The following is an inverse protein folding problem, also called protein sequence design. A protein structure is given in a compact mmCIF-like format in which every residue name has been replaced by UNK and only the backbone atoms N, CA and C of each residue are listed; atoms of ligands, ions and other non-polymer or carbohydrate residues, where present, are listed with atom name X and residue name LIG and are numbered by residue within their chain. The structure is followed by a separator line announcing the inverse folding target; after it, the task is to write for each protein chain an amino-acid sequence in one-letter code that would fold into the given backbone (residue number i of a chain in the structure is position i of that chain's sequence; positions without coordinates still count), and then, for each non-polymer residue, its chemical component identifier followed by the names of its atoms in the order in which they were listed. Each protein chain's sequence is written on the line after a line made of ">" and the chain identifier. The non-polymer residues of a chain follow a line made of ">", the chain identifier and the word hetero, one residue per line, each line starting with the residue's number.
data_IF_422730598702
#
_entry.id   IF_422730598702
#
_cell.length_a   1.000
_cell.length_b   1.000
_cell.length_c   1.000
_cell.angle_alpha   90.00
_cell.angle_beta   90.00
_cell.angle_gamma   90.00
#
_symmetry.space_group_name_H-M   'P 1'
#
loop_
_entity.id
_entity.type
_entity.pdbx_description
1 polymer ?
#
# COMPACT_ATOMS: atom_id res chain seq x y z
N UNK A 1 -11.33 -56.65 -21.93
CA UNK A 1 -11.55 -55.80 -20.85
C UNK A 1 -10.09 -54.77 -21.04
N UNK A 2 -10.42 -53.87 -22.47
CA UNK A 2 -10.47 -51.93 -21.64
C UNK A 2 -10.82 -51.39 -20.78
N UNK A 3 -9.09 -51.01 -20.66
CA UNK A 3 -9.23 -49.18 -20.29
C UNK A 3 -8.14 -48.65 -21.16
N UNK A 4 -9.08 -47.94 -21.97
CA UNK A 4 -8.36 -46.57 -22.27
C UNK A 4 -7.36 -45.91 -22.03
N UNK A 5 -6.38 -45.28 -22.30
CA UNK A 5 -5.42 -44.51 -21.52
C UNK A 5 -5.36 -42.85 -21.98
N UNK A 6 -6.66 -42.69 -22.34
CA UNK A 6 -7.19 -41.36 -23.06
C UNK A 6 -8.05 -40.68 -21.70
N UNK A 7 -7.84 -39.67 -21.35
CA UNK A 7 -8.17 -38.70 -20.21
C UNK A 7 -7.55 -37.73 -19.62
N UNK A 8 -6.53 -36.73 -19.90
CA UNK A 8 -6.22 -36.32 -18.59
C UNK A 8 -5.53 -34.73 -19.42
N UNK A 9 -6.62 -34.13 -20.35
CA UNK A 9 -6.09 -33.06 -21.07
C UNK A 9 -7.09 -32.31 -20.77
N UNK A 10 -8.07 -32.25 -20.48
CA UNK A 10 -8.96 -31.18 -20.19
C UNK A 10 -8.66 -30.53 -18.61
N UNK A 11 -8.34 -29.17 -18.68
CA UNK A 11 -8.59 -28.66 -16.98
C UNK A 11 -7.46 -27.31 -17.55
N UNK A 12 -7.04 -26.93 -18.67
CA UNK A 12 -6.61 -25.68 -18.68
C UNK A 12 -7.80 -24.84 -19.56
N UNK A 13 -8.74 -24.41 -18.39
CA UNK A 13 -10.07 -23.11 -18.51
C UNK A 13 -9.07 -21.91 -18.69
N UNK A 14 -8.58 -21.73 -19.97
CA UNK A 14 -8.00 -20.17 -19.99
C UNK A 14 -9.15 -19.56 -18.99
N UNK A 15 -8.09 -18.68 -18.40
CA UNK A 15 -9.12 -17.75 -17.06
C UNK A 15 -9.03 -16.73 -18.22
N UNK A 16 -10.12 -16.08 -18.83
CA UNK A 16 -10.23 -14.93 -19.59
C UNK A 16 -10.50 -13.94 -18.67
N UNK A 17 -9.53 -12.96 -18.75
CA UNK A 17 -9.48 -11.71 -17.58
C UNK A 17 -10.98 -11.14 -18.10
N UNK A 18 -11.79 -10.55 -16.48
CA UNK A 18 -12.64 -9.89 -16.87
C UNK A 18 -12.70 -8.75 -17.40
N UNK A 19 -11.88 -7.99 -17.47
CA UNK A 19 -11.35 -7.04 -18.25
C UNK A 19 -11.58 -7.19 -19.93
N UNK A 20 -11.23 -8.46 -20.20
CA UNK A 20 -11.07 -8.87 -21.72
C UNK A 20 -12.79 -9.47 -22.15
N UNK A 21 -13.18 -9.91 -21.11
CA UNK A 21 -14.86 -10.10 -21.30
C UNK A 21 -15.60 -9.34 -21.39
N UNK A 22 -15.58 -8.26 -20.26
CA UNK A 22 -16.42 -6.71 -20.64
C UNK A 22 -15.89 -5.83 -21.95
N UNK A 23 -14.66 -5.95 -22.39
CA UNK A 23 -14.13 -5.35 -24.06
C UNK A 23 -14.79 -6.23 -25.23
N UNK A 24 -14.67 -7.45 -25.10
CA UNK A 24 -15.24 -8.00 -25.91
C UNK A 24 -17.01 -7.50 -25.73
N UNK A 25 -17.59 -7.82 -24.90
CA UNK A 25 -19.12 -7.76 -24.98
C UNK A 25 -19.72 -6.19 -25.82
N UNK A 26 -18.61 -4.84 -24.81
CA UNK A 26 -18.56 -3.98 -25.23
C UNK A 26 -18.52 -3.76 -27.20
N UNK A 27 -17.26 -4.29 -27.75
CA UNK A 27 -17.28 -4.30 -28.56
C UNK A 27 -18.09 -4.64 -29.67
N UNK A 28 -19.07 -6.48 -29.04
CA UNK A 28 -20.03 -6.78 -30.16
C UNK A 28 -21.75 -5.29 -29.69
N UNK A 29 -21.53 -4.84 -28.63
CA UNK A 29 -22.83 -3.85 -28.43
C UNK A 29 -22.33 -2.50 -29.35
N UNK A 30 -21.08 -2.40 -29.21
CA UNK A 30 -20.67 -1.31 -30.75
C UNK A 30 -21.19 -1.88 -32.18
N UNK A 31 -20.67 -2.90 -32.52
CA UNK A 31 -21.23 -3.52 -34.09
C UNK A 31 -22.41 -3.89 -34.29
N UNK A 32 -23.38 -3.90 -33.50
CA UNK A 32 -24.89 -3.87 -33.53
C UNK A 32 -25.66 -2.30 -33.71
N UNK A 33 -25.03 -1.68 -33.14
CA UNK A 33 -25.21 -0.56 -32.94
C UNK A 33 -25.03 0.52 -34.66
N UNK A 34 -24.08 -0.14 -35.21
CA UNK A 34 -23.08 0.67 -36.14
C UNK A 34 -23.71 0.36 -37.10
N UNK A 35 -24.90 -0.85 -37.41
CA UNK A 35 -25.28 -1.85 -38.27
C UNK A 35 -26.59 -1.24 -38.34
N UNK A 36 -27.63 -0.22 -39.21
CA UNK A 36 -28.66 0.31 -38.72
C UNK A 36 -29.66 -0.78 -39.47
N UNK A 37 -29.70 -0.95 -40.26
CA UNK A 37 -30.35 -1.96 -41.13
C UNK A 37 -30.51 -3.35 -40.42
N UNK A 38 -29.73 -3.88 -39.36
CA UNK A 38 -29.79 -5.34 -38.46
C UNK A 38 -29.80 -5.43 -37.13
N UNK A 39 -29.59 -3.80 -36.63
CA UNK A 39 -29.60 -3.40 -35.29
C UNK A 39 -30.43 -3.91 -33.84
N UNK A 40 -30.30 -5.86 -33.70
CA UNK A 40 -31.19 -6.07 -33.19
C UNK A 40 -30.85 -5.11 -31.55
N UNK A 41 -31.74 -4.73 -30.77
CA UNK A 41 -31.40 -3.24 -29.79
C UNK A 41 -31.85 -3.96 -28.81
N UNK A 42 -32.50 -5.30 -28.43
CA UNK A 42 -32.91 -6.18 -27.25
C UNK A 42 -30.95 -7.21 -27.36
N UNK A 43 -30.56 -7.06 -28.44
CA UNK A 43 -29.28 -8.17 -28.60
C UNK A 43 -27.86 -6.69 -28.07
N UNK A 44 -27.99 -5.68 -28.07
CA UNK A 44 -27.33 -4.44 -27.90
C UNK A 44 -27.10 -4.36 -26.05
N UNK A 45 -28.88 -4.27 -25.55
CA UNK A 45 -28.98 -4.47 -24.22
C UNK A 45 -28.33 -5.53 -23.35
N UNK A 46 -28.79 -6.39 -24.00
CA UNK A 46 -28.03 -7.51 -23.63
C UNK A 46 -26.78 -7.53 -23.31
N UNK A 47 -25.81 -6.95 -24.14
CA UNK A 47 -24.48 -7.37 -23.94
C UNK A 47 -23.71 -5.98 -23.19
N UNK A 48 -24.37 -4.74 -23.00
CA UNK A 48 -24.46 -3.70 -22.24
C UNK A 48 -24.95 -3.93 -20.66
N UNK A 49 -25.97 -4.88 -20.42
CA UNK A 49 -26.38 -5.31 -18.95
C UNK A 49 -25.07 -6.44 -18.60
N UNK A 50 -24.53 -7.05 -19.64
CA UNK A 50 -23.73 -8.27 -18.94
C UNK A 50 -22.55 -7.36 -18.69
N UNK A 51 -22.09 -6.60 -19.66
CA UNK A 51 -20.76 -6.27 -19.23
C UNK A 51 -20.60 -5.14 -18.19
N UNK A 52 -22.01 -4.59 -17.72
CA UNK A 52 -22.30 -3.50 -16.48
C UNK A 52 -22.03 -4.81 -15.07
N UNK A 53 -22.85 -6.04 -15.20
CA UNK A 53 -22.92 -7.18 -14.38
C UNK A 53 -21.63 -7.56 -13.74
N UNK A 54 -20.51 -7.94 -14.85
CA UNK A 54 -19.47 -8.47 -14.86
C UNK A 54 -18.57 -7.16 -13.85
N UNK A 55 -18.54 -6.10 -14.30
CA UNK A 55 -18.57 -4.61 -13.93
C UNK A 55 -18.55 -4.51 -12.20
N UNK A 56 -19.63 -4.62 -12.07
CA UNK A 56 -20.18 -4.45 -10.85
C UNK A 56 -19.81 -5.79 -9.78
N UNK A 57 -19.70 -6.82 -10.40
CA UNK A 57 -19.09 -7.94 -9.66
C UNK A 57 -17.47 -7.70 -9.52
N UNK A 58 -16.94 -7.04 -10.09
CA UNK A 58 -15.44 -7.17 -9.69
C UNK A 58 -15.27 -5.85 -9.15
N UNK A 59 -15.86 -5.08 -9.14
CA UNK A 59 -15.78 -3.76 -8.51
C UNK A 59 -16.25 -3.82 -7.41
N UNK A 60 -17.23 -4.72 -6.79
CA UNK A 60 -17.52 -5.22 -5.38
C UNK A 60 -16.93 -5.86 -4.69
N UNK A 61 -16.53 -7.23 -5.59
CA UNK A 61 -15.14 -7.77 -5.00
C UNK A 61 -13.89 -7.16 -4.45
N UNK A 62 -13.67 -6.02 -5.48
CA UNK A 62 -12.42 -5.41 -4.78
C UNK A 62 -12.45 -4.26 -4.12
N UNK A 63 -14.14 -3.66 -3.66
CA UNK A 63 -14.36 -3.21 -2.41
C UNK A 63 -14.42 -3.83 -1.21
N UNK A 64 -15.04 -5.25 -1.27
CA UNK A 64 -14.57 -5.88 -0.28
C UNK A 64 -13.61 -6.51 0.32
N UNK A 65 -12.26 -6.32 -0.79
CA UNK A 65 -11.21 -6.63 -0.52
C UNK A 65 -10.13 -5.41 0.03
N UNK A 66 -10.69 -4.52 0.15
CA UNK A 66 -10.10 -3.04 0.43
C UNK A 66 -9.88 -3.17 2.27
N UNK A 67 -8.35 -3.13 2.10
CA UNK A 67 -7.98 -3.23 3.57
C UNK A 67 -9.29 -2.18 4.60
N UNK A 68 -9.56 -3.10 5.64
CA UNK A 68 -10.46 -2.02 6.54
C UNK A 68 -8.97 -1.51 7.64
N UNK A 69 -7.84 -1.82 7.94
CA UNK A 69 -7.44 -0.96 8.93
C UNK A 69 -6.89 -2.40 9.38
N UNK A 70 -5.15 -2.30 10.00
CA UNK A 70 -4.67 -3.03 10.84
C UNK A 70 -5.75 -3.46 11.77
N UNK A 71 -5.36 -4.78 12.32
CA UNK A 71 -6.40 -4.99 13.43
C UNK A 71 -5.67 -4.35 15.10
N UNK A 72 -5.84 -4.82 15.90
CA UNK A 72 -5.42 -4.02 17.01
C UNK A 72 -4.29 -4.67 17.65
N UNK A 73 -4.32 -5.97 17.50
CA UNK A 73 -2.85 -7.15 17.97
C UNK A 73 -1.69 -5.88 17.20
N UNK A 74 -1.88 -5.98 15.77
CA UNK A 74 -1.04 -5.56 14.55
C UNK A 74 -0.60 -4.03 14.82
N UNK A 75 -1.27 -3.17 15.17
CA UNK A 75 -0.88 -1.74 16.10
C UNK A 75 -0.25 -1.99 16.97
N UNK A 76 -0.56 -2.68 18.04
CA UNK A 76 0.32 -2.71 19.59
C UNK A 76 1.62 -3.54 18.68
N UNK A 77 1.62 -4.35 18.17
CA UNK A 77 3.20 -4.98 17.09
C UNK A 77 3.69 -4.05 16.58
N UNK A 78 3.53 -3.04 15.64
CA UNK A 78 4.10 -1.91 14.82
C UNK A 78 4.70 -1.46 15.98
N UNK A 79 3.66 -0.52 17.26
CA UNK A 79 4.56 0.53 18.32
C UNK A 79 5.29 -0.14 19.04
N UNK A 80 5.52 -1.64 19.36
CA UNK A 80 6.18 -2.71 19.84
C UNK A 80 7.88 -1.91 19.27
N UNK A 81 7.39 -2.76 17.76
CA UNK A 81 8.99 -3.10 16.83
C UNK A 81 8.83 -1.62 16.53
N UNK A 82 8.36 -0.78 16.45
CA UNK A 82 8.68 0.92 16.39
C UNK A 82 9.95 1.49 17.48
N UNK A 83 9.36 1.14 18.30
CA UNK A 83 9.78 1.76 19.78
C UNK A 83 11.66 0.66 19.88
N UNK A 84 11.36 -0.52 19.36
CA UNK A 84 12.91 -1.47 19.72
C UNK A 84 13.53 -1.26 18.30
N UNK A 85 13.20 -0.77 17.68
CA UNK A 85 14.25 -0.18 16.29
C UNK A 85 14.19 1.01 15.05
N UNK A 86 13.77 1.57 16.00
CA UNK A 86 13.97 3.32 15.18
C UNK A 86 15.40 3.42 14.21
N UNK A 87 16.31 3.38 15.30
CA UNK A 87 17.65 3.45 14.94
C UNK A 87 18.45 2.70 14.04
N UNK A 88 17.88 1.43 13.68
CA UNK A 88 18.49 0.70 13.01
C UNK A 88 18.03 0.40 11.62
N UNK A 89 17.18 1.32 11.27
CA UNK A 89 16.76 0.87 10.15
C UNK A 89 15.38 0.05 9.84
N UNK A 90 14.74 0.42 10.43
CA UNK A 90 13.47 -0.47 10.23
C UNK A 90 12.76 -0.93 9.14
N UNK A 91 13.01 -1.85 8.26
CA UNK A 91 12.60 -2.15 7.00
C UNK A 91 11.04 -2.07 7.16
N UNK A 92 10.23 -1.67 5.96
CA UNK A 92 8.74 -1.56 5.96
C UNK A 92 8.41 -3.54 5.93
N UNK A 93 9.06 -4.10 5.01
CA UNK A 93 9.29 -5.27 4.74
C UNK A 93 9.09 -6.27 6.51
N UNK A 94 9.90 -5.88 7.39
CA UNK A 94 10.11 -6.68 8.37
C UNK A 94 8.78 -6.11 9.36
N UNK A 95 8.32 -5.04 9.25
CA UNK A 95 6.89 -4.73 9.83
C UNK A 95 5.91 -5.37 9.62
N UNK A 96 5.56 -5.49 7.83
CA UNK A 96 4.36 -6.65 7.31
C UNK A 96 4.58 -7.96 7.57
N UNK A 97 5.99 -8.15 7.86
CA UNK A 97 6.04 -9.80 8.19
C UNK A 97 6.04 -9.76 9.51
N UNK A 98 6.37 -9.35 10.35
CA UNK A 98 5.87 -9.17 11.69
C UNK A 98 3.83 -9.31 12.23
N UNK A 99 3.76 -8.41 11.35
CA UNK A 99 2.14 -8.35 11.32
C UNK A 99 1.47 -9.48 10.29
N UNK A 100 2.24 -10.34 9.90
CA UNK A 100 1.39 -11.43 8.97
C UNK A 100 0.94 -11.02 7.45
N UNK A 101 1.67 -9.61 7.59
CA UNK A 101 0.84 -8.99 5.94
C UNK A 101 1.70 -9.23 4.81
N UNK A 102 1.55 -9.39 3.96
CA UNK A 102 1.78 -8.83 2.27
C UNK A 102 2.32 -7.16 2.74
N UNK A 103 3.64 -7.02 2.34
CA UNK A 103 3.73 -5.48 2.15
C UNK A 103 3.02 -4.36 1.63
N UNK A 104 2.56 -4.58 0.29
CA UNK A 104 1.16 -4.15 -0.49
C UNK A 104 -0.10 -3.73 0.58
N UNK A 105 -0.36 -5.02 1.12
CA UNK A 105 -1.80 -4.62 2.07
C UNK A 105 -1.37 -4.26 2.87
N UNK A 106 -0.37 -4.51 3.85
CA UNK A 106 0.35 -3.54 4.65
C UNK A 106 0.45 -2.33 4.91
N UNK A 107 1.12 -1.81 3.86
CA UNK A 107 1.03 -0.21 3.25
C UNK A 107 0.00 0.38 2.94
N UNK A 108 -1.52 -0.26 2.71
CA UNK A 108 -2.74 0.19 3.28
C UNK A 108 -3.50 0.42 3.99
N UNK A 109 -3.50 -1.01 4.76
CA UNK A 109 -4.17 -1.43 5.95
C UNK A 109 -3.59 -0.07 6.74
N UNK A 110 -2.13 -0.22 7.07
CA UNK A 110 -1.41 0.86 7.71
C UNK A 110 -1.98 2.61 7.72
N UNK A 111 -2.04 2.76 6.51
CA UNK A 111 -2.44 3.86 6.27
C UNK A 111 -3.94 4.31 6.29
N UNK A 112 -4.97 3.13 6.20
CA UNK A 112 -6.11 3.42 7.11
C UNK A 112 -6.04 3.61 8.54
N UNK A 113 -4.90 3.02 9.42
CA UNK A 113 -5.07 3.26 10.67
C UNK A 113 -4.74 4.25 11.34
N UNK A 114 -3.01 4.61 10.75
CA UNK A 114 -2.34 5.60 11.66
C UNK A 114 -2.76 7.21 10.43
N UNK A 115 -3.40 6.73 9.35
CA UNK A 115 -4.13 8.35 8.84
C UNK A 115 -2.57 8.68 7.76
N UNK A 116 -1.85 7.77 7.44
CA UNK A 116 -0.47 8.15 7.04
C UNK A 116 0.59 6.75 6.15
N UNK A 117 1.28 6.99 5.52
CA UNK A 117 2.12 5.80 5.17
C UNK A 117 3.01 5.58 5.98
N UNK A 118 3.44 3.69 6.07
CA UNK A 118 4.48 3.62 6.48
C UNK A 118 5.41 4.52 6.71
N UNK A 119 6.41 4.58 5.59
CA UNK A 119 8.07 5.55 5.39
C UNK A 119 7.32 6.92 5.70
N UNK A 120 6.54 7.36 5.69
CA UNK A 120 6.37 8.77 6.08
C UNK A 120 6.03 8.53 7.69
N UNK A 121 5.52 7.91 8.68
CA UNK A 121 5.28 7.85 9.87
C UNK A 121 6.59 7.21 10.33
N UNK A 122 7.91 6.78 9.52
CA UNK A 122 8.44 6.01 10.20
C UNK A 122 9.40 7.61 10.22
N UNK A 123 9.59 8.45 9.45
CA UNK A 123 10.22 9.38 8.66
C UNK A 123 10.00 10.20 10.37
N UNK A 124 8.77 10.72 10.47
CA UNK A 124 8.42 11.26 11.79
C UNK A 124 9.04 10.90 13.23
N UNK A 125 9.03 9.59 13.17
CA UNK A 125 9.18 9.14 14.33
C UNK A 125 10.87 8.84 14.30
N UNK A 126 11.38 9.34 13.64
CA UNK A 126 12.91 9.42 13.69
C UNK A 126 13.31 10.87 14.30
N UNK A 127 12.50 12.23 13.38
CA UNK A 127 12.68 12.73 14.36
C UNK A 127 12.23 13.88 15.26
N UNK A 128 11.13 12.72 15.73
CA UNK A 128 10.25 13.21 17.05
C UNK A 128 11.63 12.39 18.11
N UNK A 129 12.29 11.56 17.98
CA UNK A 129 13.66 10.97 18.65
C UNK A 129 14.38 11.57 18.82
N UNK A 130 15.15 12.35 17.58
CA UNK A 130 15.85 13.39 17.22
C UNK A 130 15.76 14.74 17.96
N UNK A 131 14.75 14.97 18.16
CA UNK A 131 14.31 16.02 18.87
C UNK A 131 14.39 15.74 20.36
N UNK A 132 14.22 14.43 20.49
CA UNK A 132 14.38 13.93 22.32
C UNK A 132 16.17 13.66 22.26
N UNK A 133 16.72 13.48 21.45
CA UNK A 133 18.08 13.54 21.58
C UNK A 133 18.84 15.15 22.14
N UNK A 134 18.27 15.88 21.07
CA UNK A 134 19.10 17.28 20.69
C UNK A 134 18.42 17.95 22.22
N UNK A 135 17.72 17.91 23.14
CA UNK A 135 17.82 18.50 24.26
C UNK A 135 18.22 17.54 25.53
N UNK A 136 18.24 16.01 25.77
CA UNK A 136 18.46 15.11 26.41
C UNK A 136 20.18 15.03 26.78
N UNK A 137 20.81 15.17 25.32
CA UNK A 137 22.13 14.82 25.42
C UNK A 137 22.71 16.10 24.67
N UNK A 138 24.24 16.24 25.06
CA UNK A 138 25.14 16.77 24.23
C UNK A 138 25.75 16.44 23.13
N UNK A 139 25.24 15.38 22.54
CA UNK A 139 25.70 14.51 21.41
C UNK A 139 26.19 15.33 20.08
N UNK A 140 27.00 15.12 19.19
CA UNK A 140 27.11 15.68 17.86
C UNK A 140 25.83 15.74 17.34
N UNK A 141 25.60 16.41 15.67
CA UNK A 141 24.18 16.29 15.53
C UNK A 141 24.59 15.26 14.45
N UNK A 142 25.73 15.15 13.59
CA UNK A 142 26.66 13.56 13.27
C UNK A 142 25.99 12.35 14.12
N UNK A 143 26.22 12.05 14.94
CA UNK A 143 25.94 11.28 16.14
C UNK A 143 24.75 10.71 16.37
N UNK A 144 24.00 11.89 16.55
CA UNK A 144 22.22 11.82 16.68
C UNK A 144 22.04 11.52 15.09
N UNK A 145 22.31 11.97 14.11
CA UNK A 145 21.48 11.27 12.77
C UNK A 145 21.63 10.06 12.48
N UNK A 146 22.92 9.17 13.28
CA UNK A 146 23.65 7.95 12.68
C UNK A 146 22.43 7.05 13.66
N UNK A 147 22.17 7.27 14.56
CA UNK A 147 21.20 6.80 15.61
C UNK A 147 20.05 7.13 15.60
N UNK A 148 19.81 7.80 14.94
CA UNK A 148 18.38 7.98 14.62
C UNK A 148 18.29 7.59 12.96
N UNK A 149 19.12 6.74 12.38
CA UNK A 149 18.95 6.19 11.34
C UNK A 149 19.16 6.79 9.60
N UNK A 150 20.22 8.00 10.26
CA UNK A 150 19.71 8.69 9.02
C UNK A 150 21.47 8.24 8.33
N UNK A 151 21.56 8.85 7.04
CA UNK A 151 22.80 8.05 6.66
C UNK A 151 24.19 8.74 6.57
N UNK A 152 23.91 10.45 6.97
CA UNK A 152 24.63 11.41 7.00
C UNK A 152 23.72 12.82 7.35
N UNK A 153 24.61 13.45 7.99
CA UNK A 153 24.40 15.03 9.11
C UNK A 153 23.37 15.54 8.30
N UNK A 154 23.60 15.91 6.84
CA UNK A 154 22.97 16.75 5.74
C UNK A 154 21.92 16.44 5.47
N UNK A 155 21.20 14.95 5.14
CA UNK A 155 20.30 14.48 5.07
C UNK A 155 19.18 14.82 6.30
N UNK A 156 19.92 14.31 7.58
CA UNK A 156 19.34 14.95 8.94
C UNK A 156 18.38 16.01 8.84
N UNK A 157 19.67 17.33 8.33
CA UNK A 157 19.60 18.63 8.72
C UNK A 157 17.98 19.38 7.98
N UNK A 158 17.94 18.52 6.55
CA UNK A 158 16.93 18.62 5.51
C UNK A 158 16.01 18.16 6.33
N UNK A 159 15.71 17.02 6.52
CA UNK A 159 14.71 16.31 6.63
C UNK A 159 13.83 16.91 8.08
N UNK A 160 14.67 17.07 9.29
CA UNK A 160 14.51 18.22 10.69
C UNK A 160 14.07 18.79 9.83
N UNK A 161 14.81 20.10 9.33
CA UNK A 161 13.99 21.45 9.32
C UNK A 161 12.50 21.28 8.14
N UNK A 162 12.78 20.38 7.44
CA UNK A 162 11.30 20.08 6.75
C UNK A 162 10.37 19.81 7.34
N UNK A 163 10.24 19.35 9.15
CA UNK A 163 9.39 18.76 9.55
C UNK A 163 9.18 19.30 10.66
N UNK A 164 10.29 20.32 11.22
CA UNK A 164 10.24 21.17 12.33
C UNK A 164 10.31 22.50 11.90
N UNK A 165 10.08 22.77 11.13
CA UNK A 165 10.08 24.33 10.35
C UNK A 165 11.99 25.19 10.98
N UNK A 166 12.93 24.84 11.66
CA UNK A 166 14.73 24.60 12.01
C UNK A 166 14.98 23.98 11.81
N UNK A 167 16.12 24.21 11.72
CA UNK A 167 17.35 23.29 11.97
C UNK A 167 17.60 22.54 12.97
N UNK A 168 18.49 21.48 13.27
CA UNK A 168 18.34 20.95 14.99
C UNK A 168 19.94 22.10 15.59
N UNK A 169 20.24 22.41 15.21
CA UNK A 169 20.81 22.94 15.99
C UNK A 169 20.13 24.23 16.49
N UNK A 170 19.77 24.97 16.12
CA UNK A 170 18.79 25.86 16.25
C UNK A 170 17.80 25.29 17.57
N UNK A 171 17.12 24.19 16.84
CA UNK A 171 16.36 23.64 17.99
C UNK A 171 16.62 23.43 19.28
N UNK A 172 18.09 22.69 19.54
CA UNK A 172 19.15 22.37 20.55
C UNK A 172 18.96 23.86 21.33
N UNK A 173 19.57 24.80 20.64
CA UNK A 173 20.03 26.17 21.26
C UNK A 173 19.02 26.95 22.10
N UNK A 174 17.98 26.64 21.25
CA UNK A 174 16.41 26.66 22.15
C UNK A 174 15.55 26.66 23.05
N UNK A 175 16.05 24.92 23.35
CA UNK A 175 15.37 23.89 24.35
C UNK A 175 16.88 24.07 25.72
N UNK A 176 18.11 24.70 25.60
CA UNK A 176 18.89 23.99 26.31
C UNK A 176 18.79 25.47 27.05
N UNK A 177 17.93 26.04 28.00
CA UNK A 177 17.59 26.25 29.06
C UNK A 177 16.98 26.40 30.26
#
# INVERSE_FOLDING_TARGET
>A
MRIDTSLSSVLSTDRVSPVSEVQQLLRQALRQIADVEKADRAACARYIAEALRIHQQATTQRAARAPTGLAEWQVRTVEQVALARLDLGLAITELAAACQLSRGYFSRAFKVTFGESPHRWRHRKRIEQACRRLVDTTDTLAGIAMDCGFNDQAHFTRAFKALMGTTPHLYRKARAR
#
